data_IF_968298920628
#
_entry.id   IF_968298920628
#
_cell.length_a   1.000
_cell.length_b   1.000
_cell.length_c   1.000
_cell.angle_alpha   90.00
_cell.angle_beta   90.00
_cell.angle_gamma   90.00
#
_symmetry.space_group_name_H-M   'P 1'
#
loop_
_entity.id
_entity.type
_entity.pdbx_description
1 polymer ?
#
# COMPACT_ATOMS: atom_id res chain seq x y z
N UNK A 1 19.23 34.34 27.69
CA UNK A 1 18.37 32.98 27.32
C UNK A 1 18.52 32.72 25.87
N UNK A 2 19.79 32.68 25.36
CA UNK A 2 19.71 31.96 23.98
C UNK A 2 18.87 31.12 23.46
N UNK A 3 18.64 30.85 21.89
CA UNK A 3 17.88 30.02 21.21
C UNK A 3 18.32 28.37 21.23
N UNK A 4 17.54 27.62 21.04
CA UNK A 4 17.78 26.24 21.28
C UNK A 4 17.19 25.46 20.23
N UNK A 5 17.96 24.31 19.80
CA UNK A 5 17.41 22.91 18.77
C UNK A 5 17.26 21.91 19.58
N UNK A 6 15.99 21.15 19.58
CA UNK A 6 15.94 20.31 20.08
C UNK A 6 15.74 19.17 19.24
N UNK A 7 16.79 18.17 19.20
CA UNK A 7 16.58 16.64 17.73
C UNK A 7 16.87 15.56 18.65
N UNK A 8 15.45 14.65 18.12
CA UNK A 8 15.37 13.45 18.70
C UNK A 8 15.31 12.46 18.01
N UNK A 9 15.10 11.07 17.58
CA UNK A 9 14.39 10.26 17.04
C UNK A 9 13.33 9.68 16.79
N UNK A 10 12.53 9.33 16.07
CA UNK A 10 11.62 8.66 16.08
C UNK A 10 11.26 7.31 14.76
N UNK A 11 10.44 6.37 15.33
CA UNK A 11 10.22 5.40 14.56
C UNK A 11 8.67 5.26 14.33
N UNK A 12 8.35 4.79 13.48
CA UNK A 12 6.51 3.92 13.08
C UNK A 12 6.65 3.57 11.61
N UNK A 13 5.82 2.91 11.76
CA UNK A 13 5.26 1.65 10.93
C UNK A 13 4.94 2.45 9.42
N UNK A 14 5.37 1.95 8.46
CA UNK A 14 4.93 2.18 6.98
C UNK A 14 4.59 0.56 6.44
N UNK A 15 3.49 1.09 5.41
CA UNK A 15 2.67 -0.12 4.53
C UNK A 15 4.16 -0.49 3.36
N UNK A 16 4.44 -1.35 3.59
CA UNK A 16 5.55 -1.63 2.46
C UNK A 16 5.05 -1.88 0.75
N UNK A 17 5.56 -0.89 -0.04
CA UNK A 17 5.27 -1.17 -1.43
C UNK A 17 4.84 -2.31 -2.20
N UNK A 18 4.21 -3.17 -2.07
CA UNK A 18 4.60 -4.14 -2.82
C UNK A 18 3.08 -4.61 -3.39
N UNK A 19 3.18 -5.52 -4.62
CA UNK A 19 2.05 -5.76 -5.62
C UNK A 19 0.65 -6.23 -4.46
N UNK A 20 -0.47 -5.92 -4.95
CA UNK A 20 -1.73 -6.51 -3.97
C UNK A 20 -1.55 -7.76 -3.89
N UNK A 21 -1.21 -8.44 -4.59
CA UNK A 21 -1.08 -10.02 -4.87
C UNK A 21 -0.37 -10.47 -3.57
N UNK A 22 0.90 -10.33 -3.96
CA UNK A 22 1.59 -10.45 -2.93
C UNK A 22 1.57 -10.08 -0.95
N UNK A 23 0.72 -9.00 -0.92
CA UNK A 23 0.06 -8.16 0.21
C UNK A 23 -0.77 -9.57 1.02
N UNK A 24 -1.71 -9.99 0.05
CA UNK A 24 -3.14 -10.76 0.35
C UNK A 24 -2.17 -11.86 0.51
N UNK A 25 -0.83 -12.27 0.05
CA UNK A 25 0.05 -13.59 0.10
C UNK A 25 0.27 -13.56 1.57
N UNK A 26 1.39 -12.54 1.77
CA UNK A 26 1.92 -12.26 3.17
C UNK A 26 0.82 -12.38 4.51
N UNK A 27 -0.81 -11.70 4.35
CA UNK A 27 -1.70 -11.21 4.91
C UNK A 27 -2.12 -12.98 5.35
N UNK A 28 -2.13 -13.89 4.49
CA UNK A 28 -3.44 -14.96 5.00
C UNK A 28 -1.88 -15.58 4.68
N UNK A 29 -0.70 -15.92 4.85
CA UNK A 29 0.59 -16.33 5.12
C UNK A 29 0.20 -17.84 4.49
N UNK A 30 -0.03 -17.56 3.34
CA UNK A 30 -0.54 -18.61 1.78
C UNK A 30 -0.27 -18.39 0.76
N UNK A 31 0.15 -19.13 -0.43
CA UNK A 31 -0.58 -18.81 -1.73
C UNK A 31 -1.65 -18.66 -1.77
N UNK A 32 -1.96 -17.46 -2.80
CA UNK A 32 -4.10 -17.42 -3.16
C UNK A 32 -3.71 -18.02 -4.52
N UNK A 33 -2.89 -18.65 -5.57
CA UNK A 33 -3.47 -19.12 -6.56
C UNK A 33 -3.62 -20.18 -7.14
N UNK A 34 -3.40 -21.32 -5.80
CA UNK A 34 -3.41 -22.51 -5.44
C UNK A 34 -4.68 -22.69 -4.67
N UNK A 35 -5.56 -22.10 -3.82
CA UNK A 35 -6.52 -22.52 -3.40
C UNK A 35 -7.72 -21.05 -3.41
N UNK A 36 -8.90 -21.08 -3.41
CA UNK A 36 -9.97 -20.26 -3.58
C UNK A 36 -9.97 -19.74 -1.74
N UNK A 37 -10.04 -18.01 -2.01
CA UNK A 37 -10.35 -17.40 -1.28
C UNK A 37 -11.68 -18.00 -0.11
N UNK A 38 -11.72 -17.72 1.12
CA UNK A 38 -13.02 -18.72 1.97
C UNK A 38 -13.39 -16.61 2.59
N UNK A 39 -14.61 -17.10 3.43
CA UNK A 39 -16.03 -15.69 3.67
C UNK A 39 -14.20 -15.04 4.45
N UNK A 40 -13.94 -15.91 5.52
CA UNK A 40 -13.14 -15.01 6.57
C UNK A 40 -11.41 -14.73 5.82
N UNK A 41 -11.18 -15.23 5.14
CA UNK A 41 -10.15 -14.79 4.52
C UNK A 41 -10.83 -13.38 3.98
N UNK A 42 -11.35 -13.39 3.26
CA UNK A 42 -12.51 -11.95 2.66
C UNK A 42 -12.60 -10.81 3.64
N UNK A 43 -13.11 -11.33 4.32
CA UNK A 43 -13.06 -10.19 5.59
C UNK A 43 -11.75 -9.78 5.95
N UNK A 44 -10.90 -10.43 6.09
CA UNK A 44 -9.59 -10.59 6.63
C UNK A 44 -8.58 -9.07 5.69
N UNK A 45 -8.60 -9.85 4.15
CA UNK A 45 -8.15 -8.95 3.28
C UNK A 45 -8.87 -7.05 3.04
N UNK A 46 -10.50 -7.40 3.27
CA UNK A 46 -11.36 -6.35 3.11
C UNK A 46 -10.96 -5.51 4.54
N UNK A 47 -10.59 -5.78 5.40
CA UNK A 47 -10.16 -4.92 6.53
C UNK A 47 -8.71 -4.61 6.44
N UNK A 48 -7.85 -5.39 6.12
CA UNK A 48 -6.24 -5.04 5.83
C UNK A 48 -6.32 -3.95 4.85
N UNK A 49 -7.09 -4.02 3.85
CA UNK A 49 -6.56 -3.17 2.61
C UNK A 49 -7.76 -2.03 2.09
N UNK A 50 -9.02 -1.66 3.51
CA UNK A 50 -9.58 -0.54 3.23
C UNK A 50 -8.92 0.44 3.75
N UNK A 51 -8.63 1.45 3.04
CA UNK A 51 -8.66 2.76 3.14
C UNK A 51 -6.72 2.85 2.17
N UNK A 52 -6.29 1.75 2.17
CA UNK A 52 -5.26 1.78 1.47
C UNK A 52 -4.79 2.37 -0.30
N UNK A 53 -3.86 3.33 0.12
CA UNK A 53 -3.51 3.89 -1.19
C UNK A 53 -3.11 3.13 -2.79
N UNK A 54 -3.12 2.65 -3.79
CA UNK A 54 -3.15 1.80 -4.81
C UNK A 54 -2.53 2.61 -5.97
N UNK A 55 -1.81 2.35 -6.36
CA UNK A 55 -1.47 2.81 -7.66
C UNK A 55 -1.81 1.36 -8.78
N UNK A 56 -2.18 1.42 -10.13
CA UNK A 56 -2.28 0.98 -11.11
C UNK A 56 -0.92 0.44 -11.95
N UNK A 57 -0.72 -0.74 -12.20
CA UNK A 57 0.34 -1.03 -12.84
C UNK A 57 0.91 -0.46 -13.99
N UNK A 58 1.26 -0.09 -15.21
CA UNK A 58 1.12 0.07 -16.16
C UNK A 58 1.65 1.82 -16.58
N UNK A 59 1.03 2.04 -18.06
CA UNK A 59 1.62 3.61 -18.34
C UNK A 59 0.57 4.27 -17.52
N UNK A 60 -0.51 4.25 -16.87
CA UNK A 60 -1.32 5.15 -16.38
C UNK A 60 -0.75 4.75 -15.12
N UNK A 61 -0.16 5.90 -14.02
CA UNK A 61 0.11 5.30 -12.68
C UNK A 61 -1.17 6.21 -11.70
N UNK A 62 -2.22 5.85 -12.00
CA UNK A 62 -3.27 6.56 -11.62
C UNK A 62 -3.43 6.07 -9.79
N UNK A 63 -3.72 7.27 -8.92
CA UNK A 63 -3.52 6.08 -7.72
C UNK A 63 -5.05 6.76 -7.15
N UNK A 64 -5.20 5.37 -6.10
CA UNK A 64 -6.68 4.83 -5.70
C UNK A 64 -6.85 4.89 -4.16
N UNK A 65 -8.01 5.44 -3.72
CA UNK A 65 -7.99 5.18 -2.20
C UNK A 65 -9.01 3.47 -2.54
N UNK A 66 -8.48 2.48 -1.70
CA UNK A 66 -9.56 1.20 -1.60
C UNK A 66 -10.42 1.55 -0.74
N UNK A 67 -12.36 1.13 -1.29
CA UNK A 67 -13.21 1.16 -0.71
C UNK A 67 -13.81 -0.35 -0.16
N UNK A 68 -12.96 -0.81 -1.05
CA UNK A 68 -13.95 -2.52 -0.46
C UNK A 68 -13.14 -3.35 -1.37
N UNK A 69 -13.71 -4.74 -1.14
CA UNK A 69 -13.23 -6.17 -2.16
C UNK A 69 -14.76 -5.99 -2.58
N UNK A 70 -14.82 -6.89 -3.53
CA UNK A 70 -15.93 -7.17 -4.35
C UNK A 70 -16.40 -8.56 -4.09
N UNK A 71 -18.05 -8.81 -3.88
CA UNK A 71 -18.68 -10.23 -3.61
C UNK A 71 -18.22 -11.59 -4.90
N UNK A 72 -18.62 -10.96 -6.03
CA UNK A 72 -18.21 -12.04 -7.06
C UNK A 72 -16.24 -11.96 -7.27
N UNK A 73 -16.51 -12.95 -8.01
CA UNK A 73 -14.83 -13.48 -8.53
C UNK A 73 -14.79 -12.44 -9.97
N UNK A 74 -13.41 -11.55 -10.23
CA UNK A 74 -13.01 -11.10 -11.29
C UNK A 74 -13.99 -11.64 -12.61
N UNK A 75 -13.85 -13.17 -12.65
CA UNK A 75 -14.67 -13.75 -14.21
C UNK A 75 -16.10 -13.16 -14.13
N UNK A 76 -16.70 -13.64 -13.13
CA UNK A 76 -18.17 -13.10 -13.15
C UNK A 76 -18.70 -11.94 -12.88
N UNK A 77 -17.58 -10.80 -12.26
CA UNK A 77 -18.27 -9.23 -12.33
C UNK A 77 -18.61 -8.44 -13.50
N UNK A 78 -19.62 -7.88 -13.86
CA UNK A 78 -19.74 -7.44 -14.78
C UNK A 78 -19.81 -5.65 -14.53
N UNK A 79 -19.63 -4.84 -15.36
CA UNK A 79 -19.83 -3.53 -14.86
C UNK A 79 -20.47 -2.30 -16.17
N UNK A 80 -21.33 -1.71 -15.70
CA UNK A 80 -21.82 -0.62 -17.41
C UNK A 80 -20.43 0.35 -17.41
N UNK A 81 -20.13 0.25 -18.65
CA UNK A 81 -18.75 0.55 -19.46
C UNK A 81 -19.00 2.20 -19.86
N UNK A 82 -20.40 2.48 -20.10
CA UNK A 82 -20.49 4.20 -20.21
C UNK A 82 -22.33 4.27 -20.18
N UNK A 83 -22.42 5.58 -19.80
CA UNK A 83 -24.15 6.07 -19.42
C UNK A 83 -24.48 5.81 -20.44
N UNK A 84 -24.65 4.58 -21.85
CA UNK A 84 -25.39 4.30 -23.05
C UNK A 84 -25.44 2.95 -22.60
N UNK A 85 -25.35 2.04 -21.20
CA UNK A 85 -25.75 0.89 -20.87
C UNK A 85 -24.87 -0.48 -21.57
N UNK A 86 -23.97 -0.24 -22.03
CA UNK A 86 -22.69 -1.26 -22.48
C UNK A 86 -22.43 -1.67 -21.00
N UNK A 87 -22.77 -2.95 -20.66
CA UNK A 87 -22.33 -3.81 -19.78
C UNK A 87 -21.56 -4.89 -20.48
N UNK A 88 -19.91 -5.05 -19.77
CA UNK A 88 -18.60 -5.79 -19.82
C UNK A 88 -18.26 -6.17 -18.75
N UNK A 89 -17.79 -7.71 -18.77
CA UNK A 89 -16.60 -8.09 -17.63
C UNK A 89 -15.67 -7.37 -17.61
N UNK A 90 -15.45 -7.48 -16.46
CA UNK A 90 -14.22 -6.58 -15.97
C UNK A 90 -12.52 -7.36 -16.92
N UNK A 91 -12.76 -9.00 -16.97
CA UNK A 91 -11.90 -9.56 -17.92
C UNK A 91 -12.21 -9.27 -19.50
N UNK A 92 -13.32 -9.18 -20.19
CA UNK A 92 -13.32 -8.57 -20.97
C UNK A 92 -12.84 -6.91 -21.42
N UNK A 93 -12.91 -6.25 -20.61
CA UNK A 93 -12.71 -4.24 -20.57
C UNK A 93 -11.14 -4.72 -20.66
N UNK A 94 -10.55 -5.04 -19.96
CA UNK A 94 -9.27 -5.45 -19.45
C UNK A 94 -8.29 -6.19 -20.86
N UNK A 95 -8.88 -6.77 -21.12
CA UNK A 95 -8.33 -7.37 -22.74
C UNK A 95 -8.60 -6.54 -23.67
N UNK A 96 -9.70 -6.25 -24.50
CA UNK A 96 -9.33 -5.35 -25.20
C UNK A 96 -9.60 -3.54 -25.44
N UNK A 97 -9.41 -3.41 -23.70
CA UNK A 97 -9.00 -1.86 -23.75
C UNK A 97 -7.80 -1.74 -23.35
N UNK A 98 -6.85 -3.06 -22.82
CA UNK A 98 -5.30 -2.80 -22.45
C UNK A 98 -4.37 -3.82 -23.26
N UNK A 99 -5.15 -5.04 -23.44
CA UNK A 99 -4.74 -6.10 -24.04
C UNK A 99 -4.14 -6.98 -22.87
N UNK A 100 -4.57 -6.33 -21.85
CA UNK A 100 -4.12 -7.16 -20.40
C UNK A 100 -4.77 -8.77 -19.97
N UNK A 101 -4.37 -9.73 -19.87
CA UNK A 101 -4.97 -11.56 -19.62
C UNK A 101 -4.62 -11.62 -18.73
N UNK A 102 -6.14 -11.32 -17.62
CA UNK A 102 -5.75 -11.58 -16.18
C UNK A 102 -6.07 -12.92 -16.02
N UNK A 103 -5.31 -13.57 -15.23
CA UNK A 103 -4.46 -15.19 -14.63
C UNK A 103 -5.66 -15.23 -13.40
N UNK A 104 -5.27 -14.66 -12.10
CA UNK A 104 -6.43 -15.03 -11.21
C UNK A 104 -7.78 -14.48 -11.62
N UNK A 105 -8.48 -14.83 -12.13
CA UNK A 105 -10.01 -14.55 -12.40
C UNK A 105 -10.67 -14.64 -11.34
N UNK A 106 -10.55 -15.87 -10.22
CA UNK A 106 -11.43 -16.03 -9.32
C UNK A 106 -10.91 -15.63 -7.94
N UNK A 107 -10.23 -14.67 -8.01
CA UNK A 107 -10.12 -13.53 -7.05
C UNK A 107 -11.21 -12.38 -6.99
N UNK A 108 -11.47 -11.63 -5.96
CA UNK A 108 -12.30 -10.81 -5.77
C UNK A 108 -11.37 -9.25 -6.91
N UNK A 109 -12.34 -8.66 -7.31
CA UNK A 109 -11.66 -7.31 -7.18
C UNK A 109 -11.77 -6.12 -6.37
N UNK A 110 -10.89 -5.39 -6.67
CA UNK A 110 -10.65 -3.87 -5.44
C UNK A 110 -11.76 -3.25 -5.83
N UNK A 111 -12.19 -2.82 -5.22
CA UNK A 111 -13.44 -1.64 -5.17
C UNK A 111 -12.77 -0.34 -5.16
N UNK A 112 -12.63 0.59 -5.72
CA UNK A 112 -11.90 1.94 -5.95
C UNK A 112 -13.32 3.35 -6.12
N UNK A 113 -12.68 4.35 -5.48
CA UNK A 113 -13.47 5.63 -6.04
C UNK A 113 -14.89 5.74 -5.20
N UNK A 114 -16.00 6.41 -6.03
CA UNK A 114 -17.30 6.56 -5.04
C UNK A 114 -18.20 5.80 -4.85
N UNK A 115 -19.15 5.24 -3.89
CA UNK A 115 -19.86 4.18 -3.54
C UNK A 115 -20.62 4.48 -4.79
N UNK A 116 -21.22 5.53 -5.36
CA UNK A 116 -22.74 6.04 -6.62
C UNK A 116 -21.99 5.21 -7.94
N UNK A 117 -20.38 5.73 -8.17
CA UNK A 117 -20.03 4.86 -9.29
C UNK A 117 -18.43 4.20 -8.58
N UNK A 118 -18.78 3.42 -8.27
CA UNK A 118 -17.45 2.21 -8.05
C UNK A 118 -17.17 2.23 -9.27
N UNK A 119 -15.14 1.72 -9.09
CA UNK A 119 -14.35 1.51 -10.11
C UNK A 119 -13.77 0.12 -9.73
N UNK A 120 -13.81 -0.88 -10.38
CA UNK A 120 -13.54 -2.03 -10.40
C UNK A 120 -12.03 -2.45 -10.93
N UNK A 121 -11.25 -2.45 -9.92
CA UNK A 121 -9.52 -3.57 -10.27
C UNK A 121 -9.12 -4.07 -9.56
N UNK A 122 -8.57 -5.39 -11.07
CA UNK A 122 -8.14 -6.32 -10.69
C UNK A 122 -6.73 -6.47 -9.33
N UNK A 123 -6.69 -7.33 -8.59
CA UNK A 123 -5.84 -7.10 -7.89
C UNK A 123 -4.61 -7.42 -8.78
N UNK A 124 -4.31 -8.26 -9.38
CA UNK A 124 -2.79 -8.14 -10.02
C UNK A 124 -2.30 -6.76 -10.65
N UNK A 125 -3.35 -5.80 -10.83
CA UNK A 125 -3.23 -5.04 -11.68
C UNK A 125 -2.79 -3.61 -10.81
N UNK A 126 -2.77 -4.09 -9.66
CA UNK A 126 -2.30 -2.66 -8.46
C UNK A 126 -1.20 -3.03 -7.44
N UNK A 127 -0.43 -2.02 -7.46
CA UNK A 127 0.43 -2.27 -6.38
C UNK A 127 0.20 -1.14 -5.20
N UNK A 128 0.59 -1.72 -4.12
CA UNK A 128 0.38 -0.85 -2.72
C UNK A 128 2.13 0.80 -2.81
N UNK A 129 0.92 1.90 -2.69
CA UNK A 129 2.17 3.29 -2.80
C UNK A 129 3.20 3.30 -1.83
N UNK A 130 4.28 3.90 -2.03
CA UNK A 130 5.25 3.79 -0.93
C UNK A 130 5.01 4.91 0.19
N UNK A 131 5.30 4.97 0.87
CA UNK A 131 5.53 6.14 2.23
C UNK A 131 4.45 5.84 2.96
N UNK A 132 3.07 5.36 2.98
CA UNK A 132 2.11 5.24 3.80
C UNK A 132 1.67 4.92 4.92
N UNK A 133 1.82 5.77 5.84
CA UNK A 133 1.79 5.61 7.43
C UNK A 133 0.80 4.48 7.60
N UNK A 134 1.07 3.36 8.48
CA UNK A 134 -0.04 2.74 8.92
C UNK A 134 -0.58 2.87 10.25
N UNK A 135 -1.86 3.39 9.96
CA UNK A 135 -2.67 3.85 11.08
C UNK A 135 -3.43 2.90 12.09
N UNK A 136 -3.43 1.44 11.60
CA UNK A 136 -4.18 0.73 11.96
C UNK A 136 -3.23 0.32 13.81
N UNK A 137 -3.33 -0.28 14.25
CA UNK A 137 -3.27 -0.84 15.60
C UNK A 137 -2.27 -2.26 15.17
N UNK A 138 -1.23 -2.49 15.23
CA UNK A 138 -0.24 -3.70 14.91
C UNK A 138 -0.24 -4.56 16.28
N UNK A 139 -0.03 -5.92 15.26
CA UNK A 139 -0.75 -7.04 16.56
C UNK A 139 0.80 -7.01 17.31
N UNK A 140 0.80 -8.37 18.08
CA UNK A 140 2.04 -9.01 19.32
C UNK A 140 2.69 -8.49 18.56
N UNK A 141 2.70 -9.29 17.78
CA UNK A 141 4.38 -10.00 16.55
C UNK A 141 4.78 -8.38 16.28
N UNK A 142 4.53 -7.28 15.65
CA UNK A 142 4.49 -6.45 15.23
C UNK A 142 4.53 -5.58 16.17
N UNK A 143 4.26 -5.19 17.46
CA UNK A 143 4.64 -4.61 18.50
C UNK A 143 5.64 -4.99 18.76
N UNK A 144 5.83 -6.37 18.87
CA UNK A 144 7.94 -6.89 19.57
C UNK A 144 9.02 -6.65 18.49
N UNK A 145 8.29 -6.80 17.37
CA UNK A 145 9.30 -6.64 16.74
C UNK A 145 9.64 -4.98 16.26
N UNK A 146 8.56 -4.05 16.56
CA UNK A 146 9.26 -2.53 16.25
C UNK A 146 9.68 -2.15 18.30
N UNK A 147 9.29 -3.03 18.88
CA UNK A 147 10.17 -2.82 19.91
C UNK A 147 11.33 -3.28 20.36
N UNK A 148 11.58 -4.22 19.42
CA UNK A 148 13.34 -4.84 19.41
C UNK A 148 14.23 -3.94 18.72
N UNK A 149 13.52 -3.16 17.54
CA UNK A 149 14.47 -1.98 16.86
C UNK A 149 14.53 -0.76 17.74
N UNK A 150 13.28 -0.55 18.60
CA UNK A 150 13.03 0.90 18.82
C UNK A 150 13.72 1.27 20.37
N UNK A 151 13.55 -0.09 21.03
CA UNK A 151 14.33 0.34 22.50
C UNK A 151 15.65 -0.02 22.21
N UNK A 152 16.66 0.95 22.50
CA UNK A 152 17.72 1.23 22.62
C UNK A 152 18.33 1.47 24.05
N UNK A 153 19.77 1.25 23.99
CA UNK A 153 20.11 2.20 25.66
C UNK A 153 20.46 3.22 25.49
N UNK A 154 20.02 4.55 26.45
CA UNK A 154 20.56 5.84 26.46
C UNK A 154 21.27 6.77 25.59
N UNK A 155 22.23 5.25 25.81
CA UNK A 155 23.58 5.69 25.34
C UNK A 155 24.25 5.68 23.99
N UNK A 156 23.26 4.67 23.45
CA UNK A 156 23.37 4.43 22.07
C UNK A 156 21.99 5.45 20.92
N UNK A 157 21.35 5.54 21.80
CA UNK A 157 20.52 6.70 21.05
C UNK A 157 21.23 8.31 21.31
N UNK A 158 21.39 8.48 21.93
CA UNK A 158 22.17 9.54 22.05
C UNK A 158 23.30 9.49 20.88
N UNK A 159 24.61 8.58 20.71
CA UNK A 159 25.13 8.53 19.59
C UNK A 159 24.74 8.74 18.19
N UNK A 160 23.35 7.99 17.78
CA UNK A 160 22.46 7.75 16.84
C UNK A 160 21.97 9.70 16.38
N UNK A 161 21.17 10.01 17.75
CA UNK A 161 21.06 11.42 17.53
C UNK A 161 22.15 12.46 17.40
N UNK A 162 23.42 12.30 17.49
CA UNK A 162 24.29 13.07 17.95
C UNK A 162 25.16 12.75 15.89
N UNK A 163 24.73 11.23 15.65
CA UNK A 163 25.00 11.41 14.71
C UNK A 163 24.29 11.56 13.03
N UNK A 164 22.93 11.50 13.29
CA UNK A 164 21.91 12.46 12.95
C UNK A 164 22.37 13.92 12.70
N UNK A 165 22.34 14.69 13.69
CA UNK A 165 22.72 16.01 13.88
C UNK A 165 24.00 16.13 12.95
N UNK A 166 25.08 15.71 13.16
CA UNK A 166 26.21 16.16 12.66
C UNK A 166 26.22 16.17 11.13
N UNK A 167 25.52 14.63 10.87
CA UNK A 167 25.55 14.00 8.96
C UNK A 167 24.82 15.26 8.31
N UNK A 168 23.52 15.90 9.08
CA UNK A 168 22.68 16.56 8.09
C UNK A 168 23.21 18.00 8.07
N UNK A 169 23.87 18.45 9.12
CA UNK A 169 24.91 19.51 9.55
C UNK A 169 25.65 20.08 8.33
N UNK A 170 26.49 18.64 7.87
CA UNK A 170 27.38 18.80 6.98
C UNK A 170 26.66 18.69 5.42
N UNK A 171 25.78 17.98 5.11
CA UNK A 171 24.67 18.12 4.18
C UNK A 171 24.68 19.43 3.41
N UNK A 172 23.92 19.71 4.84
CA UNK A 172 23.45 21.10 3.72
C UNK A 172 24.17 22.40 3.95
N UNK A 173 25.42 22.15 5.43
CA UNK A 173 26.62 22.71 4.81
C UNK A 173 27.20 22.71 3.40
N UNK A 174 27.56 21.60 2.97
CA UNK A 174 27.77 21.34 1.30
C UNK A 174 27.15 21.75 0.44
N UNK A 175 25.58 21.04 0.74
CA UNK A 175 24.84 22.31 0.12
C UNK A 175 24.43 23.87 -0.26
N UNK A 176 24.76 24.48 0.74
CA UNK A 176 24.75 25.52 0.46
C UNK A 176 26.29 26.10 0.16
N UNK A 177 27.18 25.54 0.24
CA UNK A 177 28.21 25.52 -0.14
C UNK A 177 28.19 25.60 -1.79
N UNK A 178 27.46 24.55 -2.53
CA UNK A 178 27.38 24.16 -3.85
C UNK A 178 26.36 25.25 -4.33
N UNK A 179 25.18 25.78 -3.90
CA UNK A 179 24.25 26.92 -3.83
C UNK A 179 25.10 28.23 -4.02
N UNK A 180 26.10 28.55 -3.33
CA UNK A 180 26.51 29.58 -3.06
C UNK A 180 27.57 30.18 -4.31
N UNK A 181 28.18 29.10 -5.53
CA UNK A 181 29.03 29.49 -6.24
C UNK A 181 27.78 29.35 -7.96
#
# INVERSE_FOLDING_TARGET
MGLSLNIDMSSTAFIEPLPVIDFVAQLLNRDISVRPLSDSDRVKIKKALRGVKVEVTGNMRRKYHISGLTSQATRELSFPVDDRGTVKTVVQYFMETYGFSIQHTTLPCLQVGNQQRPNYLPMEVCKIVEGQHYSKRLNEKQITALLKVTCQRPQERELDILQVAVYHMFYQCLHLMISNV
#
